data_IF_142501111245
#
_entry.id   IF_142501111245
#
_cell.length_a   1.000
_cell.length_b   1.000
_cell.length_c   1.000
_cell.angle_alpha   90.00
_cell.angle_beta   90.00
_cell.angle_gamma   90.00
#
_symmetry.space_group_name_H-M   'P 1'
#
loop_
_entity.id
_entity.type
_entity.pdbx_description
1 polymer ?
#
# COMPACT_ATOMS: atom_id res chain seq x y z
N UNK A 1 3.40 19.70 14.03
CA UNK A 1 4.04 19.63 12.56
C UNK A 1 2.98 20.23 11.84
N UNK A 2 3.32 21.29 11.22
CA UNK A 2 2.41 21.91 9.53
C UNK A 2 3.59 21.61 8.81
N UNK A 3 3.19 21.37 7.37
CA UNK A 3 4.21 21.53 6.32
C UNK A 3 3.69 22.74 5.83
N UNK A 4 4.63 23.33 4.83
CA UNK A 4 4.64 24.51 3.79
C UNK A 4 4.23 23.86 3.02
N UNK A 5 3.13 24.44 2.34
CA UNK A 5 2.53 23.29 1.22
C UNK A 5 3.37 24.26 -0.15
N UNK A 6 3.74 25.60 0.18
CA UNK A 6 4.15 26.74 -1.03
C UNK A 6 5.70 25.91 -1.11
N UNK A 7 6.41 25.26 -0.52
CA UNK A 7 7.44 23.76 -0.79
C UNK A 7 7.45 23.25 -2.21
N UNK A 8 6.40 23.04 -2.15
CA UNK A 8 6.04 21.45 -3.05
C UNK A 8 5.36 22.18 -4.21
N UNK A 9 5.99 22.33 -5.15
CA UNK A 9 4.69 21.95 -6.77
C UNK A 9 3.31 21.77 -5.81
N UNK A 10 2.18 22.32 -5.91
CA UNK A 10 1.06 22.22 -6.07
C UNK A 10 0.59 20.55 -6.64
N UNK A 11 -0.30 19.79 -5.69
CA UNK A 11 -0.49 18.62 -6.15
C UNK A 11 -1.33 18.50 -7.36
N UNK A 12 -1.87 19.49 -8.19
CA UNK A 12 -2.69 18.97 -9.55
C UNK A 12 -1.33 19.71 -10.51
N UNK A 13 -0.64 20.25 -10.31
CA UNK A 13 0.69 20.13 -11.36
C UNK A 13 1.16 19.20 -11.34
N UNK A 14 1.64 18.70 -10.09
CA UNK A 14 2.72 16.97 -10.22
C UNK A 14 1.93 15.97 -10.61
N UNK A 15 0.49 16.00 -10.80
CA UNK A 15 -0.04 14.91 -10.82
C UNK A 15 -0.65 15.09 -12.64
N UNK A 16 -0.71 16.14 -13.33
CA UNK A 16 -0.56 16.38 -14.79
C UNK A 16 0.74 15.97 -15.02
N UNK A 17 2.19 16.84 -14.33
CA UNK A 17 3.41 16.65 -15.45
C UNK A 17 3.48 14.98 -15.47
N UNK A 18 2.92 14.01 -13.80
CA UNK A 18 3.31 12.56 -14.34
C UNK A 18 2.42 12.27 -14.88
N UNK A 19 1.44 12.59 -15.80
CA UNK A 19 0.45 12.14 -16.28
C UNK A 19 0.94 12.45 -17.92
N UNK A 20 1.59 13.62 -18.21
CA UNK A 20 2.26 13.88 -19.42
C UNK A 20 3.98 13.34 -19.41
N UNK A 21 4.01 13.07 -18.51
CA UNK A 21 5.40 11.76 -18.39
C UNK A 21 5.18 10.40 -18.70
N UNK A 22 4.41 9.64 -18.37
CA UNK A 22 3.63 8.68 -18.98
C UNK A 22 3.16 8.46 -20.42
N UNK A 23 2.75 9.37 -20.49
CA UNK A 23 1.96 9.71 -22.29
C UNK A 23 3.11 9.41 -22.68
N UNK A 24 4.09 10.50 -22.62
CA UNK A 24 5.42 10.84 -23.19
C UNK A 24 6.56 9.41 -23.32
N UNK A 25 6.16 8.98 -22.37
CA UNK A 25 7.42 7.38 -22.37
C UNK A 25 6.47 6.53 -23.69
N UNK A 26 5.39 6.32 -22.97
CA UNK A 26 3.85 5.45 -24.00
C UNK A 26 4.62 5.77 -25.44
N UNK A 27 3.92 6.97 -25.96
CA UNK A 27 4.83 7.39 -27.60
C UNK A 27 5.97 7.05 -27.63
N UNK A 28 6.70 7.32 -26.57
CA UNK A 28 8.08 5.63 -27.02
C UNK A 28 8.53 4.90 -27.58
N UNK A 29 7.62 4.15 -26.20
CA UNK A 29 7.34 2.64 -26.48
C UNK A 29 7.14 2.35 -27.88
N UNK A 30 6.26 2.82 -28.29
CA UNK A 30 5.44 2.49 -29.64
C UNK A 30 6.30 2.64 -30.71
N UNK A 31 7.54 2.96 -30.75
CA UNK A 31 8.17 3.18 -31.89
C UNK A 31 10.16 2.48 -31.03
N UNK A 32 10.39 2.27 -30.02
CA UNK A 32 11.94 1.64 -29.43
C UNK A 32 12.01 2.09 -28.78
N UNK A 33 11.27 1.68 -27.56
CA UNK A 33 11.81 2.28 -25.91
C UNK A 33 13.04 1.55 -25.66
N UNK A 34 13.96 1.91 -24.94
CA UNK A 34 15.03 1.52 -23.90
C UNK A 34 14.41 0.32 -22.90
N UNK A 35 14.94 -0.07 -22.55
CA UNK A 35 15.07 -0.92 -20.85
C UNK A 35 15.06 0.24 -19.74
N UNK A 36 15.70 1.23 -19.93
CA UNK A 36 15.26 1.84 -19.21
C UNK A 36 14.43 3.05 -19.26
N UNK A 37 13.62 2.99 -20.34
CA UNK A 37 12.72 3.72 -20.23
C UNK A 37 11.19 2.88 -19.83
N UNK A 38 10.80 1.81 -20.55
CA UNK A 38 10.00 1.00 -19.92
C UNK A 38 10.02 0.63 -18.52
N UNK A 39 11.18 0.64 -17.60
CA UNK A 39 11.38 0.89 -16.41
C UNK A 39 10.87 1.97 -16.01
N UNK A 40 11.07 3.03 -16.52
CA UNK A 40 11.09 4.05 -15.82
C UNK A 40 9.42 4.22 -16.05
N UNK A 41 8.93 4.33 -17.26
CA UNK A 41 7.26 4.41 -17.65
C UNK A 41 6.48 3.08 -16.12
N UNK A 42 6.93 2.18 -16.24
CA UNK A 42 6.54 1.22 -15.04
C UNK A 42 6.73 2.01 -13.80
N UNK A 43 7.57 2.60 -14.01
CA UNK A 43 7.75 3.13 -12.07
C UNK A 43 6.61 4.53 -12.21
N UNK A 44 6.27 5.23 -12.91
CA UNK A 44 5.66 6.12 -13.30
C UNK A 44 4.43 5.80 -13.16
N UNK A 45 3.60 4.73 -14.04
CA UNK A 45 2.17 4.03 -13.48
C UNK A 45 2.24 3.48 -12.09
N UNK A 46 3.00 2.66 -11.53
CA UNK A 46 3.17 2.78 -10.52
C UNK A 46 2.80 3.76 -9.39
N UNK A 47 3.54 5.06 -9.88
CA UNK A 47 3.41 5.85 -8.47
C UNK A 47 1.81 6.54 -8.90
N UNK A 48 1.25 6.83 -9.89
CA UNK A 48 0.19 7.00 -10.14
C UNK A 48 -1.11 5.79 -9.82
N UNK A 49 -0.88 4.79 -9.78
CA UNK A 49 -1.77 3.88 -9.29
C UNK A 49 -1.60 3.77 -7.87
N UNK A 50 -0.54 3.96 -7.17
CA UNK A 50 -0.80 4.03 -5.69
C UNK A 50 -1.17 5.81 -5.13
N UNK A 51 -1.06 6.61 -6.07
CA UNK A 51 -1.71 7.91 -5.60
C UNK A 51 -3.38 7.88 -5.85
N UNK A 52 -3.81 7.45 -6.79
CA UNK A 52 -5.33 7.11 -7.52
C UNK A 52 -5.83 6.27 -7.21
N UNK A 53 -5.27 5.21 -6.22
CA UNK A 53 -5.87 4.04 -6.13
C UNK A 53 -6.28 3.15 -7.32
N UNK A 54 -5.49 3.18 -8.56
CA UNK A 54 -6.10 3.11 -9.86
C UNK A 54 -4.87 1.40 -9.91
N UNK A 55 -5.89 0.21 -9.62
CA UNK A 55 -5.56 -1.40 -10.03
C UNK A 55 -5.39 -1.45 -11.68
N UNK A 56 -6.24 -0.99 -12.55
CA UNK A 56 -5.39 -1.07 -14.05
C UNK A 56 -4.02 0.17 -14.31
N UNK A 57 -3.40 1.02 -13.64
CA UNK A 57 -2.13 1.28 -13.53
C UNK A 57 -1.36 0.22 -12.74
N UNK A 58 -1.48 -0.28 -11.74
CA UNK A 58 -0.75 -1.34 -11.41
C UNK A 58 -0.53 -2.51 -12.51
N UNK A 59 -2.14 -3.26 -13.02
CA UNK A 59 -1.33 -4.18 -14.10
C UNK A 59 -0.78 -3.15 -15.33
N UNK A 60 -0.90 -2.64 -16.02
CA UNK A 60 -0.38 -1.95 -16.94
C UNK A 60 1.30 -1.77 -16.50
N UNK A 61 1.63 -1.18 -15.50
CA UNK A 61 2.96 -0.63 -14.75
C UNK A 61 3.95 -1.82 -14.45
N UNK A 62 2.69 -3.60 -14.33
CA UNK A 62 3.61 -4.81 -13.99
C UNK A 62 3.59 -5.19 -15.47
N UNK A 63 2.73 -4.80 -16.55
CA UNK A 63 3.35 -5.33 -17.98
C UNK A 63 4.13 -4.61 -18.29
N UNK A 64 4.20 -3.33 -18.21
CA UNK A 64 5.20 -2.80 -19.15
C UNK A 64 6.81 -3.36 -18.46
N UNK A 65 6.92 -3.50 -17.29
CA UNK A 65 8.42 -4.10 -16.78
C UNK A 65 8.65 -5.60 -17.09
N UNK A 66 7.33 -6.43 -17.10
CA UNK A 66 7.56 -7.51 -17.62
C UNK A 66 8.25 -7.56 -19.11
N UNK A 67 7.66 -6.37 -20.09
CA UNK A 67 8.49 -6.43 -21.37
C UNK A 67 9.74 -5.50 -21.23
N UNK A 68 10.65 -4.35 -20.11
CA UNK A 68 11.44 -4.53 -19.87
C UNK A 68 12.73 -5.93 -19.56
N UNK A 69 11.96 -6.32 -18.52
CA UNK A 69 12.67 -7.78 -18.04
C UNK A 69 13.03 -8.52 -19.56
N UNK A 70 11.97 -9.26 -20.49
CA UNK A 70 12.18 -10.06 -21.47
C UNK A 70 13.19 -8.88 -22.40
N UNK A 71 13.21 -7.92 -22.67
CA UNK A 71 14.61 -7.27 -23.34
C UNK A 71 15.83 -7.58 -23.06
N UNK A 72 16.21 -7.56 -21.56
CA UNK A 72 17.53 -8.16 -21.20
C UNK A 72 17.72 -9.17 -20.00
N UNK A 73 16.58 -10.10 -20.89
CA UNK A 73 16.36 -11.71 -19.90
C UNK A 73 17.92 -11.86 -19.30
N UNK A 74 18.01 -12.55 -17.69
CA UNK A 74 18.90 -12.68 -17.34
C UNK A 74 20.00 -11.73 -16.67
N UNK A 75 19.86 -10.29 -16.89
CA UNK A 75 20.78 -9.38 -16.77
C UNK A 75 20.38 -9.12 -15.14
N UNK A 76 21.68 -8.48 -14.41
CA UNK A 76 21.64 -8.47 -12.84
C UNK A 76 20.32 -6.99 -13.09
N UNK A 77 20.52 -6.19 -13.73
CA UNK A 77 18.82 -5.19 -14.01
C UNK A 77 17.55 -5.46 -14.19
N UNK A 78 17.35 -7.04 -15.42
CA UNK A 78 15.95 -7.30 -15.38
C UNK A 78 16.10 -8.42 -13.73
N UNK A 79 16.68 -8.44 -13.08
CA UNK A 79 16.88 -9.80 -12.30
C UNK A 79 16.51 -8.66 -11.20
N UNK A 80 16.66 -7.38 -10.96
CA UNK A 80 16.50 -6.90 -9.97
C UNK A 80 14.87 -6.20 -9.83
N UNK A 81 14.79 -5.47 -11.69
CA UNK A 81 13.41 -5.54 -11.45
C UNK A 81 12.43 -6.42 -11.37
N UNK A 82 12.16 -7.57 -11.96
CA UNK A 82 11.61 -8.62 -11.24
C UNK A 82 11.65 -9.04 -10.01
N UNK A 83 12.36 -9.04 -9.09
CA UNK A 83 12.43 -9.35 -7.64
C UNK A 83 11.67 -7.79 -7.43
N UNK A 84 11.81 -6.48 -7.72
CA UNK A 84 11.09 -5.69 -6.97
C UNK A 84 9.15 -6.00 -7.47
N UNK A 85 8.93 -6.52 -8.78
CA UNK A 85 7.56 -6.81 -8.76
C UNK A 85 7.29 -7.85 -8.03
N UNK A 86 8.24 -8.85 -7.91
CA UNK A 86 7.84 -9.88 -6.94
C UNK A 86 7.31 -9.46 -5.69
N UNK A 87 8.43 -8.74 -5.14
CA UNK A 87 8.04 -7.98 -3.70
C UNK A 87 6.58 -7.60 -3.83
N UNK A 88 6.91 -6.57 -4.65
CA UNK A 88 5.13 -5.78 -4.66
C UNK A 88 3.45 -6.50 -4.78
N UNK A 89 3.75 -7.97 -5.39
CA UNK A 89 2.66 -8.46 -5.49
C UNK A 89 3.03 -9.95 -4.49
N UNK A 90 3.68 -9.69 -3.51
CA UNK A 90 4.21 -10.18 -2.10
C UNK A 90 4.31 -11.82 -2.28
N UNK A 91 4.99 -12.03 -3.55
CA UNK A 91 5.60 -13.69 -3.92
C UNK A 91 7.26 -13.37 -3.43
N UNK A 92 7.28 -13.14 -1.80
CA UNK A 92 8.42 -12.73 -1.72
C UNK A 92 9.47 -13.66 -1.37
N UNK A 93 9.45 -15.44 -1.62
CA UNK A 93 10.47 -15.89 -1.71
C UNK A 93 11.10 -16.12 -3.04
N UNK A 94 10.10 -15.62 -4.17
CA UNK A 94 10.36 -15.42 -5.34
C UNK A 94 11.27 -13.81 -5.43
N UNK A 95 10.82 -12.87 -5.02
CA UNK A 95 11.97 -11.95 -4.91
C UNK A 95 13.19 -12.47 -4.38
N UNK A 96 13.13 -12.61 -2.88
CA UNK A 96 14.60 -13.30 -2.57
C UNK A 96 15.55 -13.72 -3.25
N UNK A 97 15.04 -14.68 -4.04
CA UNK A 97 15.89 -15.20 -4.86
C UNK A 97 16.33 -14.74 -6.04
N UNK A 98 15.68 -14.04 -6.62
CA UNK A 98 15.83 -13.09 -7.54
C UNK A 98 16.96 -12.07 -7.16
N UNK A 99 16.53 -11.24 -6.03
CA UNK A 99 17.69 -10.26 -5.46
C UNK A 99 19.08 -11.34 -5.32
N UNK A 100 19.33 -12.51 -5.02
CA UNK A 100 20.25 -13.55 -4.77
C UNK A 100 20.98 -13.36 -6.41
N UNK A 101 20.63 -13.12 -6.96
CA UNK A 101 20.80 -13.84 -8.50
C UNK A 101 21.19 -12.17 -8.71
N UNK A 102 20.37 -11.09 -8.98
CA UNK A 102 21.17 -9.89 -9.23
C UNK A 102 22.11 -9.33 -8.71
N UNK A 103 22.16 -9.63 -7.14
CA UNK A 103 23.48 -9.73 -6.55
C UNK A 103 24.96 -9.88 -6.97
N UNK A 104 24.55 -11.58 -7.02
CA UNK A 104 25.80 -12.33 -8.05
C UNK A 104 26.01 -11.87 -9.24
N UNK A 105 25.21 -11.48 -9.97
CA UNK A 105 25.27 -10.96 -11.24
C UNK A 105 25.96 -9.33 -11.54
N UNK A 106 26.73 -8.59 -9.54
CA UNK A 106 26.94 -7.73 -9.05
C UNK A 106 26.13 -6.23 -9.60
N UNK A 107 24.75 -6.44 -9.32
CA UNK A 107 23.98 -5.30 -9.20
C UNK A 107 24.41 -4.50 -8.11
N UNK A 108 24.50 -2.86 -7.64
CA UNK A 108 24.75 -2.38 -6.92
C UNK A 108 24.03 -3.24 -5.58
N UNK A 109 24.51 -3.23 -4.18
CA UNK A 109 24.21 -3.91 -3.31
C UNK A 109 23.76 -2.66 -2.42
N UNK A 110 23.63 -1.69 -2.30
CA UNK A 110 22.60 -0.55 -1.50
C UNK A 110 21.10 -0.85 -1.97
N UNK A 111 20.75 -0.87 -3.61
CA UNK A 111 19.84 -1.28 -4.14
C UNK A 111 19.45 -2.73 -3.78
N UNK A 112 20.14 -3.80 -3.74
CA UNK A 112 19.98 -4.57 -3.24
C UNK A 112 19.26 -4.73 -1.74
N UNK A 113 19.93 -4.13 -0.95
CA UNK A 113 20.02 -4.43 0.88
C UNK A 113 18.56 -3.48 0.53
N UNK A 114 18.34 -2.36 0.29
CA UNK A 114 16.80 -1.71 0.36
C UNK A 114 15.89 -2.47 0.18
N UNK A 115 16.09 -3.32 -0.85
CA UNK A 115 14.66 -4.54 -1.23
C UNK A 115 14.79 -5.41 -0.43
N UNK A 116 15.83 -6.01 0.28
CA UNK A 116 16.24 -7.45 1.34
C UNK A 116 15.52 -6.32 2.27
N UNK A 117 15.71 -5.07 3.01
CA UNK A 117 15.04 -4.80 4.33
C UNK A 117 13.67 -4.65 4.16
N UNK A 118 13.36 -4.36 3.13
CA UNK A 118 11.66 -4.10 2.80
C UNK A 118 10.94 -5.48 2.99
N UNK A 119 11.84 -6.66 2.64
CA UNK A 119 11.26 -8.14 2.73
C UNK A 119 11.11 -8.61 4.00
N UNK A 120 12.25 -8.61 4.71
CA UNK A 120 12.61 -8.61 6.07
C UNK A 120 11.46 -8.00 6.81
N UNK A 121 11.12 -6.79 6.40
CA UNK A 121 10.29 -6.04 7.37
C UNK A 121 8.97 -7.04 7.01
N UNK A 122 8.41 -6.65 5.92
CA UNK A 122 7.47 -7.29 5.51
C UNK A 122 6.76 -9.28 5.37
N UNK A 123 7.97 -9.79 6.00
CA UNK A 123 7.67 -10.60 6.80
C UNK A 123 8.33 -11.28 8.10
N UNK A 124 8.45 -9.94 8.93
CA UNK A 124 8.35 -10.24 10.38
C UNK A 124 9.99 -10.15 10.80
N UNK A 125 10.87 -10.41 10.26
CA UNK A 125 12.60 -10.66 10.26
C UNK A 125 12.84 -9.05 10.70
N UNK A 126 12.36 -8.08 11.84
CA UNK A 126 12.34 -7.02 12.02
C UNK A 126 13.49 -6.50 13.01
N UNK A 127 14.57 -7.41 13.49
CA UNK A 127 15.77 -6.93 13.95
C UNK A 127 17.02 -6.39 12.76
N UNK A 128 16.59 -7.85 11.56
CA UNK A 128 17.40 -8.00 10.51
C UNK A 128 17.54 -6.94 8.90
N UNK A 129 15.88 -6.46 9.38
CA UNK A 129 15.34 -5.31 8.45
C UNK A 129 16.18 -3.93 9.04
N UNK A 130 16.31 -3.68 10.38
CA UNK A 130 16.38 -2.44 11.38
C UNK A 130 18.32 -2.51 11.04
N UNK A 131 18.77 -3.63 11.17
CA UNK A 131 20.52 -3.13 10.58
C UNK A 131 20.89 -2.80 9.21
N UNK A 132 20.00 -3.10 8.19
CA UNK A 132 19.73 -3.02 6.97
C UNK A 132 18.87 -1.31 6.71
N UNK A 133 18.35 -1.31 7.33
CA UNK A 133 17.43 0.22 7.36
C UNK A 133 18.49 1.26 8.30
N UNK A 134 18.80 1.24 9.12
CA UNK A 134 20.01 1.93 10.08
C UNK A 134 21.30 2.27 9.14
N UNK A 135 21.64 1.14 8.13
CA UNK A 135 23.22 1.56 7.88
C UNK A 135 22.71 2.64 6.50
N UNK A 136 21.58 1.96 5.60
CA UNK A 136 20.88 2.98 4.73
C UNK A 136 20.79 4.38 4.97
N UNK A 137 20.29 4.38 6.04
CA UNK A 137 19.97 5.77 6.75
C UNK A 137 21.47 6.40 6.85
N UNK A 138 22.14 5.94 7.63
CA UNK A 138 23.67 6.88 7.40
C UNK A 138 24.33 6.34 6.45
N UNK A 139 23.96 6.19 5.44
CA UNK A 139 25.06 6.14 4.39
C UNK A 139 24.71 6.90 2.93
N UNK A 140 23.17 7.09 2.94
CA UNK A 140 22.76 8.21 2.17
C UNK A 140 20.94 8.93 2.87
N UNK A 141 21.46 9.90 3.62
CA UNK A 141 20.22 10.31 4.36
C UNK A 141 19.37 11.25 3.56
N UNK A 142 18.14 10.13 3.80
CA UNK A 142 16.87 10.83 2.53
C UNK A 142 15.53 10.72 3.11
N UNK A 143 15.05 11.18 2.52
CA UNK A 143 13.51 11.15 3.05
C UNK A 143 12.87 9.53 2.91
N UNK A 144 13.22 9.30 1.76
CA UNK A 144 13.35 7.42 1.58
C UNK A 144 14.37 6.68 2.54
N UNK A 145 15.29 6.65 2.73
CA UNK A 145 15.72 6.03 3.76
C UNK A 145 15.60 6.19 5.05
N UNK A 146 15.37 7.30 5.72
CA UNK A 146 14.57 7.42 7.12
C UNK A 146 13.38 7.23 7.47
N UNK A 147 12.62 7.52 6.06
CA UNK A 147 11.17 7.37 6.17
C UNK A 147 10.97 5.92 6.44
N UNK A 148 11.88 4.83 5.47
CA UNK A 148 11.87 3.48 5.35
C UNK A 148 12.06 3.13 6.89
N UNK A 149 13.16 3.45 7.31
CA UNK A 149 13.24 3.22 9.16
C UNK A 149 12.15 3.98 9.81
N UNK A 150 11.64 5.07 9.97
CA UNK A 150 10.80 5.66 10.90
C UNK A 150 9.48 4.34 11.11
N UNK A 151 9.09 3.77 9.79
CA UNK A 151 7.87 3.13 9.43
C UNK A 151 8.38 1.69 9.78
N UNK A 152 9.51 0.77 10.16
CA UNK A 152 10.17 0.01 10.54
C UNK A 152 9.77 0.01 12.19
N UNK A 153 10.43 1.12 12.39
CA UNK A 153 10.34 1.60 13.72
C UNK A 153 9.21 1.39 14.77
N UNK A 154 8.15 1.96 13.54
CA UNK A 154 6.50 2.35 14.05
C UNK A 154 5.85 0.36 14.50
N UNK A 155 6.24 -0.36 12.95
CA UNK A 155 5.91 -1.74 12.97
C UNK A 155 6.93 -2.94 14.61
N UNK A 156 8.00 -2.43 15.18
CA UNK A 156 8.27 -2.99 15.86
C UNK A 156 8.25 -2.22 17.68
N UNK A 157 6.93 -0.95 17.47
CA UNK A 157 6.56 -0.36 18.38
C UNK A 157 7.44 0.52 18.91
N UNK A 158 8.50 0.97 18.50
CA UNK A 158 9.19 2.00 19.00
C UNK A 158 8.58 3.54 18.93
N UNK A 159 7.93 3.93 19.07
CA UNK A 159 7.08 4.91 18.56
C UNK A 159 7.75 6.38 18.35
N UNK A 160 8.25 6.16 20.05
CA UNK A 160 9.09 7.93 19.98
C UNK A 160 10.06 7.83 19.03
N UNK A 161 11.09 6.73 18.83
CA UNK A 161 11.95 6.62 17.62
C UNK A 161 11.36 6.85 16.28
N UNK A 162 10.06 6.20 16.11
CA UNK A 162 9.40 6.45 14.72
C UNK A 162 9.24 7.53 14.60
N UNK A 163 8.30 8.70 15.60
CA UNK A 163 7.87 9.73 15.11
C UNK A 163 9.28 10.40 15.17
N UNK A 164 10.28 10.74 15.87
CA UNK A 164 11.38 11.51 15.56
C UNK A 164 12.50 11.22 13.85
N UNK A 165 12.45 10.12 13.85
CA UNK A 165 12.24 9.45 12.13
C UNK A 165 11.64 9.91 11.02
N UNK A 166 10.47 10.33 11.68
CA UNK A 166 9.10 10.81 10.83
C UNK A 166 9.40 12.37 10.57
N UNK A 167 9.58 13.13 11.17
CA UNK A 167 9.94 14.09 11.45
C UNK A 167 11.41 14.69 10.77
N UNK A 168 12.06 13.78 10.97
CA UNK A 168 13.30 13.76 10.36
C UNK A 168 13.46 14.16 8.72
N UNK A 169 12.74 12.44 8.56
CA UNK A 169 12.54 12.13 7.11
C UNK A 169 12.49 13.40 6.22
N UNK A 170 11.40 14.15 6.75
CA UNK A 170 10.51 15.47 6.61
C UNK A 170 11.66 16.49 6.22
N UNK A 171 12.13 16.52 7.39
CA UNK A 171 13.53 17.59 7.38
C UNK A 171 14.21 17.62 6.38
N UNK A 172 15.00 16.29 6.08
CA UNK A 172 15.88 16.13 5.01
C UNK A 172 15.09 16.12 3.60
N UNK A 173 14.11 15.81 3.71
CA UNK A 173 13.68 16.33 1.83
C UNK A 173 14.08 17.74 1.81
N UNK A 174 14.57 17.91 0.36
CA UNK A 174 15.29 18.87 -0.29
C UNK A 174 14.15 18.82 -1.90
N UNK A 175 13.27 18.21 -2.31
CA UNK A 175 12.52 17.77 -3.25
C UNK A 175 11.30 18.84 -2.82
N UNK A 176 11.04 19.28 -4.33
CA UNK A 176 9.82 20.16 -4.90
C UNK A 176 8.70 19.45 -5.22
N UNK A 177 8.68 17.95 -5.52
CA UNK A 177 7.70 17.13 -5.86
C UNK A 177 6.98 16.79 -4.71
N UNK A 178 5.82 16.61 -4.73
CA UNK A 178 4.95 16.52 -3.19
C UNK A 178 5.15 14.88 -3.26
N UNK A 179 5.25 14.22 -4.10
CA UNK A 179 5.08 12.50 -3.96
C UNK A 179 5.67 12.12 -2.77
N UNK A 180 7.45 11.95 -2.81
CA UNK A 180 7.86 11.40 -1.57
C UNK A 180 6.95 12.02 -0.28
N UNK A 181 6.93 13.54 -0.20
CA UNK A 181 6.56 13.68 1.11
C UNK A 181 4.97 13.07 1.15
N UNK A 182 4.15 13.25 0.69
CA UNK A 182 2.81 12.68 0.58
C UNK A 182 2.95 10.99 1.26
N UNK A 183 3.81 10.44 0.18
CA UNK A 183 4.40 8.86 0.94
C UNK A 183 4.33 8.47 2.43
N UNK A 184 5.37 9.66 2.93
CA UNK A 184 5.48 9.50 3.84
C UNK A 184 4.64 9.96 4.89
N UNK A 185 4.25 11.00 4.87
CA UNK A 185 2.98 11.09 5.68
C UNK A 185 1.53 9.97 5.71
N UNK A 186 1.18 9.87 4.41
CA UNK A 186 0.33 8.29 4.44
C UNK A 186 1.34 7.48 5.70
N UNK A 187 2.33 6.91 5.47
CA UNK A 187 2.56 6.02 6.00
C UNK A 187 3.09 6.33 7.49
N UNK A 188 2.90 7.59 7.55
CA UNK A 188 3.11 8.10 9.00
C UNK A 188 1.48 8.06 10.45
N UNK A 189 1.08 8.64 9.01
CA UNK A 189 -0.75 8.32 9.44
C UNK A 189 -1.34 7.03 9.89
N UNK A 190 -0.75 6.19 8.81
CA UNK A 190 -1.62 4.38 8.83
C UNK A 190 -1.07 4.15 10.14
N UNK A 191 0.52 4.65 10.36
CA UNK A 191 1.10 4.00 12.02
C UNK A 191 0.38 4.56 12.84
N UNK A 192 0.03 6.14 13.01
CA UNK A 192 -0.99 6.71 14.11
C UNK A 192 -1.97 5.77 13.90
N UNK A 193 -2.69 5.32 12.99
CA UNK A 193 -3.71 5.00 12.97
C UNK A 193 -3.97 3.56 13.25
N UNK A 194 -3.23 2.32 13.23
CA UNK A 194 -3.14 1.30 13.82
C UNK A 194 -2.37 1.04 14.92
N UNK A 195 -2.08 2.43 15.81
CA UNK A 195 -1.85 2.43 17.38
C UNK A 195 -2.98 3.29 17.95
N UNK A 196 -4.08 2.98 17.05
CA UNK A 196 -5.19 3.79 17.46
C UNK A 196 -5.41 5.59 17.89
N UNK A 197 -4.42 6.15 17.79
CA UNK A 197 -4.59 7.51 17.60
C UNK A 197 -4.82 8.46 16.54
N UNK A 198 -6.17 7.82 16.47
CA UNK A 198 -6.98 8.46 15.40
C UNK A 198 -7.02 10.13 15.58
N UNK A 199 -6.31 10.94 16.09
CA UNK A 199 -6.22 12.52 15.79
C UNK A 199 -5.40 12.44 15.93
N UNK A 200 -3.82 12.23 16.08
CA UNK A 200 -2.60 12.07 15.12
C UNK A 200 -2.84 11.51 14.14
N UNK A 201 -3.36 9.96 13.44
CA UNK A 201 -3.67 10.07 12.05
C UNK A 201 -4.63 10.96 11.40
N UNK A 202 -5.31 11.49 11.76
CA UNK A 202 -6.27 12.48 10.86
C UNK A 202 -5.32 13.69 10.66
N UNK A 203 -4.70 13.96 11.84
CA UNK A 203 -4.19 15.36 11.73
C UNK A 203 -2.92 15.22 10.27
N UNK A 204 -2.31 13.73 10.24
CA UNK A 204 -1.03 13.75 9.55
C UNK A 204 -1.81 13.56 7.96
N UNK A 205 -2.69 12.75 7.84
CA UNK A 205 -3.36 12.48 6.61
C UNK A 205 -3.93 13.87 6.19
N UNK A 206 -4.53 14.54 7.16
CA UNK A 206 -4.99 16.08 6.12
C UNK A 206 -3.64 17.36 5.91
N UNK A 207 -2.55 17.06 6.40
CA UNK A 207 -1.43 18.00 5.93
C UNK A 207 -1.35 16.71 4.38
N UNK A 208 -1.16 15.63 4.56
CA UNK A 208 -0.71 14.84 3.01
C UNK A 208 -2.17 15.62 2.46
N UNK A 209 -3.38 15.52 2.68
CA UNK A 209 -4.29 16.51 1.48
C UNK A 209 -4.09 17.45 0.99
N UNK A 210 -3.37 18.24 1.81
CA UNK A 210 -3.23 19.69 1.61
C UNK A 210 -2.04 19.98 0.48
N UNK A 211 -0.99 18.71 0.72
CA UNK A 211 0.18 18.96 -0.99
C UNK A 211 -0.31 18.18 -1.64
N UNK A 212 -1.30 16.78 -1.67
CA UNK A 212 -1.70 16.04 -2.51
C UNK A 212 -3.41 15.83 -2.15
N UNK A 213 -3.75 16.47 -3.01
CA UNK A 213 -5.59 16.39 -2.39
C UNK A 213 -6.02 15.61 -3.08
N UNK A 214 -5.09 14.62 -4.36
CA UNK A 214 -5.88 13.33 -5.15
C UNK A 214 -5.10 12.54 -4.58
N UNK A 215 -4.59 12.62 -3.60
CA UNK A 215 -3.87 11.06 -2.72
C UNK A 215 -5.31 10.52 -2.20
N UNK A 216 -6.04 9.14 -2.90
CA UNK A 216 -6.89 8.54 -2.96
C UNK A 216 -6.89 7.63 -1.59
N UNK A 217 -5.59 6.95 -1.18
CA UNK A 217 -5.30 6.12 0.02
C UNK A 217 -5.59 7.25 0.95
N UNK A 218 -4.87 8.36 1.09
CA UNK A 218 -4.84 8.98 2.65
C UNK A 218 -6.42 9.68 2.51
N UNK A 219 -7.31 9.33 1.50
CA UNK A 219 -8.52 10.25 1.56
C UNK A 219 -9.36 8.97 2.21
N UNK A 220 -9.19 8.12 2.00
CA UNK A 220 -9.94 6.59 2.54
C UNK A 220 -9.51 6.18 3.68
N UNK A 221 -8.35 6.78 4.43
CA UNK A 221 -8.48 6.19 5.59
C UNK A 221 -8.86 7.31 6.57
N UNK A 222 -8.88 8.67 5.77
CA UNK A 222 -9.64 9.58 6.67
C UNK A 222 -11.12 9.40 6.61
N UNK A 223 -11.54 8.45 6.09
CA UNK A 223 -13.19 8.26 5.96
C UNK A 223 -13.08 7.17 6.80
N UNK A 224 -12.34 6.30 7.35
CA UNK A 224 -12.31 5.17 7.99
C UNK A 224 -12.06 5.59 9.68
N UNK A 225 -11.10 6.93 9.59
CA UNK A 225 -11.45 7.47 11.32
C UNK A 225 -12.52 8.79 11.25
N UNK A 226 -13.43 8.91 9.86
CA UNK A 226 -14.44 9.59 10.34
C UNK A 226 -15.36 8.85 10.96
N UNK A 227 -15.85 7.21 10.29
CA UNK A 227 -16.28 6.27 10.36
C UNK A 227 -16.62 5.79 12.02
N UNK A 228 -14.78 5.80 12.30
CA UNK A 228 -14.65 5.72 13.60
C UNK A 228 -15.27 6.18 14.86
N UNK A 229 -15.82 7.79 14.57
CA UNK A 229 -15.63 8.31 15.35
C UNK A 229 -17.17 8.78 15.17
N UNK A 230 -18.07 8.06 14.24
CA UNK A 230 -19.64 7.91 13.95
C UNK A 230 -19.87 9.07 13.18
N UNK A 231 -18.67 10.14 12.87
CA UNK A 231 -18.66 11.30 11.83
C UNK A 231 -19.22 10.37 10.47
N UNK A 232 -20.18 10.11 9.99
CA UNK A 232 -20.92 9.41 9.00
C UNK A 232 -20.90 10.50 7.99
N UNK A 233 -21.57 11.43 8.32
CA UNK A 233 -21.55 12.72 7.33
C UNK A 233 -19.92 12.95 6.64
N UNK A 234 -19.36 13.25 7.53
CA UNK A 234 -17.57 13.42 7.14
C UNK A 234 -17.21 12.25 6.41
N UNK A 235 -17.28 11.19 6.76
CA UNK A 235 -17.17 9.57 6.49
C UNK A 235 -17.71 9.51 4.98
N UNK A 236 -18.69 9.56 4.54
CA UNK A 236 -19.69 9.89 3.01
C UNK A 236 -18.87 10.62 2.47
N UNK A 237 -18.96 12.22 2.57
CA UNK A 237 -18.17 13.24 1.98
C UNK A 237 -16.92 12.89 1.37
N UNK A 238 -16.00 11.96 2.09
CA UNK A 238 -14.86 11.70 2.15
C UNK A 238 -14.88 10.27 0.75
N UNK A 239 -15.88 9.23 1.38
CA UNK A 239 -15.50 7.94 0.44
C UNK A 239 -16.46 8.20 -1.11
N UNK A 240 -17.28 8.80 -0.88
CA UNK A 240 -18.71 9.09 -1.85
C UNK A 240 -17.84 9.06 -3.37
N UNK A 241 -16.96 9.97 -3.71
CA UNK A 241 -16.26 10.48 -4.63
C UNK A 241 -15.27 9.40 -5.07
N UNK A 242 -14.52 8.76 -4.08
CA UNK A 242 -13.69 7.65 -4.60
C UNK A 242 -14.47 6.46 -5.82
N UNK A 243 -15.37 6.41 -5.44
CA UNK A 243 -16.17 4.94 -5.66
C UNK A 243 -16.45 5.54 -7.30
N UNK A 244 -15.94 6.29 -8.26
CA UNK A 244 -16.33 6.95 -9.20
C UNK A 244 -15.01 7.31 -10.00
N UNK A 245 -14.14 7.26 -9.04
CA UNK A 245 -12.39 7.61 -9.69
C UNK A 245 -11.62 6.72 -9.51
N UNK A 246 -11.98 5.80 -8.50
CA UNK A 246 -10.88 4.39 -7.77
C UNK A 246 -11.37 3.15 -8.44
N UNK A 247 -11.02 2.36 -9.29
CA UNK A 247 -11.04 0.87 -9.23
C UNK A 247 -10.61 -0.21 -8.49
N UNK A 248 -9.45 0.42 -7.09
CA UNK A 248 -9.81 -0.51 -6.03
C UNK A 248 -10.75 -0.80 -5.19
N UNK A 249 -11.21 -1.85 -5.19
CA UNK A 249 -12.07 -2.46 -4.17
C UNK A 249 -12.33 -2.03 -2.74
N UNK A 250 -10.92 -1.73 -2.16
CA UNK A 250 -10.92 -1.00 -0.83
C UNK A 250 -12.50 0.31 -0.29
N UNK A 251 -11.67 0.96 -1.67
CA UNK A 251 -12.83 2.47 -1.22
C UNK A 251 -14.49 2.03 -1.21
N UNK A 252 -14.84 1.15 -2.11
CA UNK A 252 -15.78 0.28 -2.03
C UNK A 252 -16.37 -0.32 -1.17
N UNK A 253 -15.31 -1.12 -0.14
CA UNK A 253 -15.85 -2.01 0.64
C UNK A 253 -16.07 -0.73 2.03
N UNK A 254 -15.09 0.09 1.89
CA UNK A 254 -15.53 0.72 2.93
C UNK A 254 -16.74 2.05 3.11
N UNK A 255 -17.26 2.16 1.60
CA UNK A 255 -18.43 3.22 1.28
C UNK A 255 -19.59 2.05 2.12
N UNK A 256 -19.43 1.06 1.65
CA UNK A 256 -20.61 -0.32 1.90
C UNK A 256 -20.37 -0.16 3.77
N UNK A 257 -18.93 -0.44 4.23
CA UNK A 257 -19.06 0.37 5.93
C UNK A 257 -20.22 1.24 6.30
N UNK A 258 -19.56 2.40 5.81
CA UNK A 258 -20.31 3.88 5.93
C UNK A 258 -21.57 3.66 5.89
N UNK A 259 -22.04 2.95 4.41
CA UNK A 259 -23.71 2.30 4.44
C UNK A 259 -24.66 1.54 5.50
N UNK A 260 -23.79 0.24 5.74
CA UNK A 260 -24.11 -0.30 7.18
C UNK A 260 -24.42 0.70 8.72
N UNK A 261 -22.93 1.23 8.41
CA UNK A 261 -23.26 2.18 9.76
C UNK A 261 -24.58 3.22 9.68
N UNK A 262 -25.00 3.73 8.45
CA UNK A 262 -26.23 4.92 8.74
C UNK A 262 -27.28 4.03 8.26
N UNK A 263 -27.60 2.42 8.37
CA UNK A 263 -28.35 1.84 7.93
C UNK A 263 -29.27 1.93 6.68
N UNK A 264 -28.87 2.28 5.53
CA UNK A 264 -28.86 2.72 3.83
C UNK A 264 -29.26 1.25 3.69
N UNK A 265 -30.35 0.94 2.62
CA UNK A 265 -30.55 -0.22 1.86
C UNK A 265 -29.53 -0.66 0.96
N UNK A 266 -28.87 0.20 0.37
CA UNK A 266 -27.74 0.34 -0.71
C UNK A 266 -26.14 -0.80 -0.05
N UNK A 267 -26.18 -1.05 1.07
CA UNK A 267 -25.20 -1.84 1.35
C UNK A 267 -25.02 -2.97 1.30
N UNK A 268 -25.79 -4.10 1.09
CA UNK A 268 -25.71 -5.57 0.32
C UNK A 268 -25.23 -5.32 -0.93
N UNK A 269 -26.13 -4.31 -1.90
CA UNK A 269 -25.50 -4.28 -3.20
C UNK A 269 -24.27 -3.69 -3.18
N UNK A 270 -23.18 -2.88 -2.75
CA UNK A 270 -22.42 -2.33 -2.54
C UNK A 270 -21.18 -3.02 -2.37
N UNK A 271 -21.75 -4.21 -1.08
CA UNK A 271 -20.83 -5.28 -0.34
C UNK A 271 -20.37 -6.29 -1.28
N UNK A 272 -21.60 -6.47 -2.31
CA UNK A 272 -21.75 -7.92 -3.62
C UNK A 272 -20.92 -7.65 -4.47
N UNK A 273 -21.00 -5.94 -4.74
CA UNK A 273 -19.89 -5.24 -5.96
C UNK A 273 -18.31 -5.35 -5.84
N UNK A 274 -18.19 -5.31 -4.56
CA UNK A 274 -16.69 -5.40 -3.86
C UNK A 274 -16.34 -6.42 -3.66
N UNK A 275 -17.13 -7.69 -3.08
CA UNK A 275 -16.88 -8.65 -3.14
C UNK A 275 -16.24 -9.19 -4.83
N UNK A 276 -17.35 -9.26 -6.06
CA UNK A 276 -16.78 -9.51 -7.24
C UNK A 276 -15.48 -9.26 -7.09
N UNK A 277 -15.50 -7.78 -7.32
CA UNK A 277 -13.84 -7.15 -7.59
C UNK A 277 -12.95 -7.74 -7.00
N UNK A 278 -13.08 -8.23 -5.75
CA UNK A 278 -11.95 -8.77 -4.84
C UNK A 278 -11.71 -10.26 -5.00
N UNK A 279 -12.68 -10.99 -5.74
CA UNK A 279 -12.51 -12.52 -6.25
C UNK A 279 -11.50 -12.34 -7.21
N UNK A 280 -11.66 -11.35 -8.18
CA UNK A 280 -11.06 -11.11 -9.27
C UNK A 280 -9.52 -10.71 -8.60
N UNK A 281 -9.34 -10.06 -8.13
CA UNK A 281 -8.02 -9.86 -7.72
C UNK A 281 -7.46 -10.86 -6.69
N UNK A 282 -7.83 -11.17 -6.27
CA UNK A 282 -7.63 -12.67 -5.38
C UNK A 282 -7.39 -13.73 -6.02
N UNK A 283 -8.12 -13.97 -7.10
CA UNK A 283 -7.86 -15.42 -8.64
C UNK A 283 -6.38 -14.99 -9.01
N UNK A 284 -5.78 -13.49 -9.67
CA UNK A 284 -4.88 -13.16 -9.80
C UNK A 284 -3.58 -12.87 -9.21
N UNK A 285 -4.13 -12.19 -8.05
CA UNK A 285 -3.01 -12.21 -6.80
C UNK A 285 -2.84 -11.94 -5.74
N UNK A 286 -3.27 -13.35 -5.26
CA UNK A 286 -3.61 -14.01 -4.01
C UNK A 286 -3.24 -13.04 -2.12
N UNK A 287 -1.67 -13.44 -2.75
CA UNK A 287 -0.95 -12.68 -1.81
C UNK A 287 -1.49 -11.33 -1.76
N UNK A 288 -1.21 -10.19 -2.71
CA UNK A 288 -1.20 -8.90 -2.46
C UNK A 288 -2.61 -8.60 -1.64
N UNK A 289 -3.83 -9.43 -1.94
CA UNK A 289 -5.26 -8.78 -1.45
C UNK A 289 -5.43 -9.48 -0.15
N UNK A 290 -4.74 -10.81 0.36
CA UNK A 290 -5.58 -11.06 0.96
C UNK A 290 -5.69 -10.56 2.53
N UNK A 291 -4.79 -9.71 2.80
CA UNK A 291 -4.84 -9.05 3.69
C UNK A 291 -6.69 -8.22 4.17
N UNK A 292 -6.68 -7.23 3.12
CA UNK A 292 -7.70 -6.47 3.00
C UNK A 292 -9.01 -7.15 2.74
N UNK A 293 -8.74 -7.88 1.94
CA UNK A 293 -10.05 -9.02 1.68
C UNK A 293 -10.49 -9.42 2.76
N UNK A 294 -9.40 -9.94 3.62
CA UNK A 294 -10.24 -10.89 4.79
C UNK A 294 -10.28 -10.10 6.16
N UNK A 295 -10.17 -8.94 5.76
CA UNK A 295 -10.89 -7.67 6.55
C UNK A 295 -12.59 -7.43 5.99
N UNK A 296 -12.60 -7.39 5.02
CA UNK A 296 -13.44 -7.19 4.75
C UNK A 296 -14.54 -8.12 4.53
N UNK A 297 -14.32 -9.47 3.73
CA UNK A 297 -15.28 -10.67 4.23
C UNK A 297 -15.37 -11.08 5.57
N UNK A 298 -14.98 -10.68 6.53
CA UNK A 298 -14.99 -10.67 8.05
C UNK A 298 -16.24 -9.73 8.27
N UNK A 299 -16.14 -8.65 8.06
CA UNK A 299 -17.21 -7.58 8.04
C UNK A 299 -18.18 -7.45 7.05
N UNK A 300 -18.12 -6.61 6.42
CA UNK A 300 -19.76 -6.20 5.58
C UNK A 300 -19.85 -7.01 4.50
N UNK A 301 -18.20 -7.96 3.96
CA UNK A 301 -18.92 -8.81 2.75
C UNK A 301 -19.41 -10.26 3.27
N UNK A 302 -19.50 -10.26 4.54
CA UNK A 302 -20.44 -11.64 5.09
C UNK A 302 -19.97 -13.00 4.86
N UNK A 303 -18.94 -13.11 4.51
CA UNK A 303 -18.01 -14.39 4.36
C UNK A 303 -16.68 -14.70 4.91
N UNK A 304 -17.00 -15.19 6.23
CA UNK A 304 -16.33 -15.27 7.60
C UNK A 304 -15.41 -16.41 7.69
N UNK A 305 -15.86 -17.62 6.68
CA UNK A 305 -14.96 -18.81 6.86
C UNK A 305 -13.66 -18.31 5.69
N UNK A 306 -14.37 -17.51 4.39
CA UNK A 306 -13.60 -17.09 3.27
C UNK A 306 -12.20 -15.82 3.82
N UNK A 307 -12.37 -15.31 4.95
CA UNK A 307 -11.71 -14.51 5.60
C UNK A 307 -10.41 -15.54 6.06
N UNK A 308 -11.53 -16.33 6.94
CA UNK A 308 -10.02 -17.24 8.20
C UNK A 308 -9.37 -17.45 7.25
N UNK A 309 -9.45 -17.96 5.89
CA UNK A 309 -8.79 -18.65 4.80
C UNK A 309 -7.50 -17.89 4.20
N UNK A 310 -7.89 -16.45 3.95
CA UNK A 310 -7.18 -15.35 3.52
C UNK A 310 -6.10 -15.39 4.33
N UNK A 311 -6.71 -15.03 5.82
CA UNK A 311 -6.17 -14.42 7.02
C UNK A 311 -4.94 -15.58 7.62
N UNK A 312 -5.26 -16.82 7.03
CA UNK A 312 -4.71 -17.99 7.44
C UNK A 312 -3.08 -18.28 6.47
N UNK A 313 -3.77 -17.56 5.76
CA UNK A 313 -2.63 -17.55 4.12
C UNK A 313 -1.73 -16.51 4.14
N UNK A 314 -2.36 -15.54 4.66
CA UNK A 314 -1.48 -13.95 4.78
C UNK A 314 -0.29 -14.21 6.06
N UNK A 315 -0.81 -14.67 7.09
CA UNK A 315 -0.08 -15.39 8.22
C UNK A 315 0.75 -16.26 8.23
N UNK A 316 0.75 -17.50 6.85
CA UNK A 316 1.60 -18.32 6.72
C UNK A 316 2.79 -17.80 5.71
N UNK A 317 2.31 -16.59 5.04
CA UNK A 317 3.36 -15.75 4.16
C UNK A 317 4.31 -14.52 5.17
N UNK A 318 3.53 -14.48 5.73
CA UNK A 318 4.43 -13.18 6.87
C UNK A 318 3.49 -13.82 8.52
N UNK A 319 4.87 -13.64 9.49
CA UNK A 319 4.61 -13.72 10.43
C UNK A 319 4.71 -12.41 11.46
N UNK A 320 4.15 -11.61 11.11
CA UNK A 320 3.90 -10.38 11.61
C UNK A 320 3.04 -10.26 12.96
N UNK A 321 2.93 -9.33 13.65
CA UNK A 321 2.11 -8.93 14.88
C UNK A 321 0.54 -8.54 14.20
N UNK A 322 0.70 -8.20 12.97
CA UNK A 322 -0.76 -7.48 11.97
C UNK A 322 -1.49 -8.85 11.71
N UNK A 323 -0.64 -9.71 10.61
CA UNK A 323 -1.25 -11.14 10.27
C UNK A 323 -1.90 -11.82 11.22
N UNK A 324 -1.19 -11.89 12.83
CA UNK A 324 -1.34 -12.82 13.74
C UNK A 324 -2.62 -11.78 14.40
N UNK A 325 -2.70 -10.68 14.71
CA UNK A 325 -3.57 -10.02 14.89
C UNK A 325 -5.00 -10.11 13.95
N UNK A 326 -5.28 -10.00 12.95
CA UNK A 326 -5.87 -10.23 11.33
C UNK A 326 -6.67 -11.81 11.89
N UNK A 327 -5.85 -12.35 11.54
CA UNK A 327 -6.08 -14.42 11.81
C UNK A 327 -7.35 -14.19 13.21
N UNK A 328 -7.08 -13.87 14.26
CA UNK A 328 -7.04 -13.81 15.33
C UNK A 328 -8.26 -13.31 15.15
N UNK A 329 -8.62 -12.41 14.42
CA UNK A 329 -10.07 -11.47 14.66
C UNK A 329 -11.16 -12.30 13.68
N UNK A 330 -10.25 -13.11 12.30
CA UNK A 330 -11.02 -13.70 11.70
C UNK A 330 -11.52 -15.16 11.86
N UNK A 331 -10.62 -16.02 12.98
CA UNK A 331 -10.99 -16.97 13.58
C UNK A 331 -12.22 -16.93 14.47
N UNK A 332 -12.36 -15.53 15.10
CA UNK A 332 -13.53 -15.14 16.16
C UNK A 332 -14.49 -15.24 15.53
N UNK A 333 -14.43 -14.44 14.35
CA UNK A 333 -16.02 -14.05 13.09
C UNK A 333 -16.06 -15.45 12.77
N UNK A 334 -15.06 -16.39 12.07
CA UNK A 334 -16.03 -17.42 11.87
C UNK A 334 -16.48 -18.62 12.82
N UNK A 335 -15.91 -18.46 13.76
CA UNK A 335 -17.02 -19.88 14.99
C UNK A 335 -18.71 -18.96 15.39
N UNK A 336 -18.06 -17.50 15.45
CA UNK A 336 -19.69 -17.01 15.79
C UNK A 336 -20.61 -17.27 14.53
N UNK A 337 -20.44 -17.28 13.43
CA UNK A 337 -21.04 -17.34 12.30
C UNK A 337 -21.37 -19.03 12.40
N UNK A 338 -20.62 -20.19 12.29
CA UNK A 338 -20.81 -20.99 12.47
C UNK A 338 -21.70 -21.50 13.96
N UNK A 339 -21.88 -21.12 14.70
CA UNK A 339 -22.78 -21.35 16.04
C UNK A 339 -24.27 -20.78 16.01
N UNK A 340 -24.34 -19.58 14.54
CA UNK A 340 -25.65 -19.40 14.90
C UNK A 340 -26.32 -20.09 13.86
N UNK A 341 -25.53 -20.68 12.78
CA UNK A 341 -25.73 -21.62 11.99
C UNK A 341 -26.78 -22.82 12.70
N UNK A 342 -25.45 -23.21 13.64
CA UNK A 342 -26.12 -24.12 14.30
C UNK A 342 -27.41 -24.60 15.18
N UNK A 343 -27.83 -23.04 15.56
CA UNK A 343 -28.79 -22.46 16.58
C UNK A 343 -30.15 -22.45 15.89
N UNK A 344 -29.88 -21.94 13.97
CA UNK A 344 -30.96 -21.40 13.40
C UNK A 344 -31.75 -23.18 13.24
N UNK A 345 -31.05 -24.38 12.64
CA UNK A 345 -31.10 -25.95 12.61
C UNK A 345 -31.66 -26.16 13.74
N UNK A 346 -31.80 -26.16 14.87
CA UNK A 346 -32.71 -26.29 16.24
C UNK A 346 -34.31 -25.84 15.99
#
# INVERSE_FOLDING_TARGET
MMIEPERYTSGKIALVNLSASIDALESRRTHSATFDELVGLSKLLFVRGDVLGCIADHDRAESIANEAVAMCAGTAGALHVSAKLAARFHRFREAENLLNQALAMRHPRNEIDAQRAALLQATGRFEEALMLRERLAEQDPSIQTIGALASLLAEMGQWTAAEQSYSNALGTDDGVSPFPAAQLLFEWGVSAMRRGKLDKAETVLAELGVILPAHVPGRGHRAEIALARGDLDRAMALIAPLIETSDDPEYRAIYAEILAAGGDDRTDDEAEHAVRDYEMLLARRPAAYADHAAAFFMGVGKRPQRALELASANWKLRNTPRSRSLLAKARRSARAASTLTEYRAC
#
